data_IF_088165617000
#
_entry.id   IF_088165617000
#
_cell.length_a   1.000
_cell.length_b   1.000
_cell.length_c   1.000
_cell.angle_alpha   90.00
_cell.angle_beta   90.00
_cell.angle_gamma   90.00
#
_symmetry.space_group_name_H-M   'P 1'
#
loop_
_entity.id
_entity.type
_entity.pdbx_description
1 polymer ?
#
# COMPACT_ATOMS: atom_id res chain seq x y z
N UNK A 1 16.35 -36.55 44.68
CA UNK A 1 15.02 -35.98 45.54
C UNK A 1 15.29 -33.96 45.51
N UNK A 2 14.96 -33.64 44.50
CA UNK A 2 14.44 -31.91 43.82
C UNK A 2 13.71 -32.15 42.41
N UNK A 3 12.79 -32.79 42.62
CA UNK A 3 11.57 -31.84 41.60
C UNK A 3 11.01 -30.43 41.94
N UNK A 4 10.44 -29.92 40.86
CA UNK A 4 9.88 -28.49 41.24
C UNK A 4 10.80 -27.25 41.13
N UNK A 5 10.65 -26.94 39.89
CA UNK A 5 10.83 -26.06 39.31
C UNK A 5 10.10 -25.94 38.15
N UNK A 6 8.61 -25.97 38.64
CA UNK A 6 7.84 -24.69 37.63
C UNK A 6 8.34 -25.21 36.09
N UNK A 7 7.34 -26.27 34.84
CA UNK A 7 6.76 -26.60 34.05
C UNK A 7 5.41 -25.16 34.17
N UNK A 8 5.41 -24.00 33.83
CA UNK A 8 4.26 -23.30 33.68
C UNK A 8 3.59 -24.08 32.80
N UNK A 9 2.38 -24.44 33.05
CA UNK A 9 1.13 -25.09 31.97
C UNK A 9 1.17 -23.97 30.97
N UNK A 10 1.09 -24.47 29.98
CA UNK A 10 0.50 -23.43 28.73
C UNK A 10 -0.19 -22.46 28.70
N UNK A 11 -1.98 -22.85 29.57
CA UNK A 11 -2.50 -21.92 29.84
C UNK A 11 -2.38 -20.62 30.42
N UNK A 12 -1.09 -20.69 31.57
CA UNK A 12 -0.37 -19.11 31.77
C UNK A 12 0.04 -18.44 30.61
N UNK A 13 0.57 -18.20 29.73
CA UNK A 13 1.09 -17.73 28.75
C UNK A 13 0.29 -17.26 27.49
N UNK A 14 -0.62 -17.68 27.34
CA UNK A 14 -1.81 -17.12 26.51
C UNK A 14 -2.77 -15.91 27.26
N UNK A 15 -2.91 -16.43 28.18
CA UNK A 15 -3.96 -15.39 29.08
C UNK A 15 -3.96 -13.96 28.76
N UNK A 16 -3.15 -13.04 28.94
CA UNK A 16 -3.27 -11.76 28.38
C UNK A 16 -3.05 -11.35 27.00
N UNK A 17 -3.08 -12.56 25.78
CA UNK A 17 -3.63 -12.17 25.02
C UNK A 17 -4.83 -12.31 24.64
N UNK A 18 -5.17 -13.50 25.10
CA UNK A 18 -6.95 -14.15 25.42
C UNK A 18 -7.80 -12.89 25.77
N UNK A 19 -7.04 -12.15 26.84
CA UNK A 19 -8.42 -11.19 27.51
C UNK A 19 -8.38 -9.88 26.39
N UNK A 20 -6.78 -9.83 26.00
CA UNK A 20 -6.98 -8.56 25.01
C UNK A 20 -8.00 -8.89 23.50
N UNK A 21 -8.05 -9.83 22.98
CA UNK A 21 -8.64 -10.52 21.79
C UNK A 21 -9.86 -10.58 22.34
N UNK A 22 -10.42 -10.72 23.39
CA UNK A 22 -11.82 -10.73 24.14
C UNK A 22 -12.06 -9.22 24.19
N UNK A 23 -11.63 -8.65 24.56
CA UNK A 23 -11.96 -6.83 24.43
C UNK A 23 -11.86 -6.33 23.47
N UNK A 24 -10.80 -6.80 22.62
CA UNK A 24 -11.50 -5.85 20.89
C UNK A 24 -12.16 -6.66 19.91
N UNK A 25 -12.74 -7.86 20.35
CA UNK A 25 -13.94 -8.65 19.94
C UNK A 25 -15.36 -7.60 20.50
N UNK A 26 -15.03 -7.56 21.81
CA UNK A 26 -16.67 -7.24 22.51
C UNK A 26 -16.38 -5.34 21.47
N UNK A 27 -15.67 -4.60 21.31
CA UNK A 27 -15.71 -3.55 20.63
C UNK A 27 -15.92 -3.89 19.07
N UNK A 28 -15.23 -4.63 18.94
CA UNK A 28 -15.67 -4.65 17.25
C UNK A 28 -16.81 -4.89 16.88
N UNK A 29 -17.77 -6.29 17.95
CA UNK A 29 -19.33 -6.36 17.48
C UNK A 29 -19.92 -4.87 18.30
N UNK A 30 -19.77 -4.15 19.75
CA UNK A 30 -20.55 -3.12 19.31
C UNK A 30 -20.27 -2.41 18.31
N UNK A 31 -19.29 -1.59 17.48
CA UNK A 31 -19.32 -0.98 16.61
C UNK A 31 -20.19 -1.26 15.31
N UNK A 32 -19.97 -2.83 15.05
CA UNK A 32 -21.02 -3.49 13.96
C UNK A 32 -22.19 -2.86 14.48
N UNK A 33 -22.80 -3.75 15.33
CA UNK A 33 -24.04 -3.82 16.15
C UNK A 33 -24.58 -2.23 15.60
N UNK A 34 -23.95 -1.00 16.27
CA UNK A 34 -23.89 0.53 16.45
C UNK A 34 -23.86 0.81 14.31
N UNK A 35 -23.28 0.61 13.73
CA UNK A 35 -23.33 0.92 12.87
C UNK A 35 -24.45 0.51 11.94
N UNK A 36 -25.02 -1.32 12.42
CA UNK A 36 -26.34 -1.67 11.75
C UNK A 36 -27.32 -1.15 12.41
N UNK A 37 -27.41 -0.54 13.70
CA UNK A 37 -28.56 -0.23 13.81
C UNK A 37 -29.00 1.72 13.74
N UNK A 38 -27.50 2.19 12.91
CA UNK A 38 -27.63 3.83 12.98
C UNK A 38 -28.11 3.50 11.53
N UNK A 39 -27.71 2.34 10.70
CA UNK A 39 -28.03 2.20 9.53
C UNK A 39 -29.58 1.91 9.15
N UNK A 40 -30.24 1.29 9.79
CA UNK A 40 -31.83 0.88 9.95
C UNK A 40 -32.20 1.97 10.82
N UNK A 41 -31.69 2.55 11.66
CA UNK A 41 -32.34 4.07 12.50
C UNK A 41 -32.97 5.09 11.58
N UNK A 42 -31.45 5.32 10.39
CA UNK A 42 -31.27 6.81 9.66
C UNK A 42 -32.29 6.44 8.53
N UNK A 43 -31.92 5.13 8.39
CA UNK A 43 -33.39 5.01 7.03
C UNK A 43 -34.79 4.96 7.11
N UNK A 44 -35.60 5.07 8.18
CA UNK A 44 -36.62 5.59 8.49
C UNK A 44 -37.75 6.22 7.33
N UNK A 45 -36.64 7.40 7.42
CA UNK A 45 -37.36 8.60 6.53
C UNK A 45 -37.63 7.83 5.08
N UNK A 46 -36.39 7.04 4.58
CA UNK A 46 -36.39 6.61 3.40
C UNK A 46 -35.58 5.33 3.24
N UNK A 47 -35.99 4.26 3.31
CA UNK A 47 -35.45 3.09 3.18
C UNK A 47 -35.13 2.54 1.55
N UNK A 48 -34.08 2.76 0.98
CA UNK A 48 -33.91 2.11 -0.45
C UNK A 48 -33.24 0.73 -0.09
N UNK A 49 -33.24 0.37 -1.48
CA UNK A 49 -32.32 -0.93 -1.88
C UNK A 49 -30.96 -0.87 -1.13
N UNK A 50 -30.03 -0.22 -0.99
CA UNK A 50 -28.65 -0.04 -0.53
C UNK A 50 -28.70 0.02 0.83
N UNK A 51 -29.36 0.96 1.42
CA UNK A 51 -29.48 0.89 3.33
C UNK A 51 -29.78 -0.29 3.71
N UNK A 52 -30.81 -0.64 2.87
CA UNK A 52 -30.96 -2.34 3.63
C UNK A 52 -30.19 -3.49 3.49
N UNK A 53 -29.22 -3.44 2.26
CA UNK A 53 -27.95 -4.59 1.60
C UNK A 53 -27.17 -4.31 2.67
N UNK A 54 -26.65 -3.02 2.89
CA UNK A 54 -25.57 -2.70 4.15
C UNK A 54 -25.96 -2.79 5.09
N UNK A 55 -27.13 -2.76 5.70
CA UNK A 55 -27.61 -3.24 7.12
C UNK A 55 -27.64 -4.36 7.30
N UNK A 56 -27.83 -5.87 6.55
CA UNK A 56 -27.31 -6.68 6.30
C UNK A 56 -25.99 -7.17 6.51
N UNK A 57 -25.21 -6.52 5.36
CA UNK A 57 -23.71 -6.90 5.67
C UNK A 57 -23.11 -6.81 6.70
N UNK A 58 -23.30 -5.62 7.72
CA UNK A 58 -23.12 -5.45 8.74
C UNK A 58 -23.49 -6.12 9.67
N UNK A 59 -24.95 -6.67 9.88
CA UNK A 59 -25.31 -7.78 10.81
C UNK A 59 -24.36 -9.21 10.62
N UNK A 60 -24.23 -9.19 9.28
CA UNK A 60 -23.44 -10.44 8.78
C UNK A 60 -22.15 -10.64 9.40
N UNK A 61 -21.69 -9.41 9.46
CA UNK A 61 -19.93 -9.39 9.76
C UNK A 61 -19.94 -9.08 11.43
N UNK A 62 -21.02 -8.77 11.82
CA UNK A 62 -20.84 -8.89 13.12
C UNK A 62 -21.21 -10.49 13.73
N UNK A 63 -22.15 -10.94 13.13
CA UNK A 63 -22.09 -12.45 13.14
C UNK A 63 -20.66 -13.42 13.39
N UNK A 64 -20.25 -13.34 12.08
CA UNK A 64 -18.96 -13.69 11.69
C UNK A 64 -18.39 -13.44 12.97
N UNK A 65 -17.61 -12.45 13.36
CA UNK A 65 -16.62 -11.68 14.49
C UNK A 65 -17.00 -12.04 15.86
N UNK A 66 -18.42 -12.39 16.12
CA UNK A 66 -18.89 -13.05 17.29
C UNK A 66 -18.78 -14.89 17.10
N UNK A 67 -18.67 -15.30 16.15
CA UNK A 67 -18.40 -16.72 16.07
C UNK A 67 -16.97 -16.81 15.94
N UNK A 68 -15.72 -16.41 15.39
CA UNK A 68 -14.25 -15.91 15.70
C UNK A 68 -14.01 -16.10 16.98
N UNK A 69 -14.94 -14.94 18.11
CA UNK A 69 -14.58 -14.32 19.16
C UNK A 69 -15.15 -15.89 20.49
N UNK A 70 -16.30 -16.60 19.97
CA UNK A 70 -16.59 -17.80 20.33
C UNK A 70 -15.47 -18.83 20.44
N UNK A 71 -15.02 -19.10 18.91
CA UNK A 71 -13.93 -20.14 18.53
C UNK A 71 -12.26 -19.83 19.80
N UNK A 72 -12.50 -18.54 19.86
CA UNK A 72 -10.88 -18.43 20.30
C UNK A 72 -11.65 -18.90 22.22
N UNK A 73 -12.67 -18.34 22.49
CA UNK A 73 -13.12 -18.98 24.25
C UNK A 73 -12.80 -20.45 23.96
N UNK A 74 -13.28 -21.41 22.61
CA UNK A 74 -13.45 -22.73 22.74
C UNK A 74 -12.08 -23.14 22.68
N UNK A 75 -10.61 -21.90 22.78
CA UNK A 75 -9.34 -23.04 22.64
C UNK A 75 -8.54 -23.10 21.49
N UNK A 76 -9.45 -22.31 20.24
CA UNK A 76 -8.65 -22.17 19.25
C UNK A 76 -7.47 -20.87 19.05
N UNK A 77 -6.31 -21.57 18.69
CA UNK A 77 -5.12 -20.56 18.58
C UNK A 77 -4.64 -19.69 17.05
N UNK A 78 -5.85 -20.49 16.51
CA UNK A 78 -5.41 -19.92 14.62
C UNK A 78 -6.86 -19.65 13.75
N UNK A 79 -6.55 -18.31 13.32
CA UNK A 79 -7.56 -17.45 12.90
C UNK A 79 -8.05 -18.56 11.01
N UNK A 80 -8.69 -18.84 10.93
CA UNK A 80 -9.08 -19.19 9.92
C UNK A 80 -9.27 -18.18 8.74
N UNK A 81 -9.09 -19.00 7.31
CA UNK A 81 -8.77 -18.22 6.27
C UNK A 81 -10.14 -17.22 6.37
N UNK A 82 -11.39 -17.78 6.70
CA UNK A 82 -12.59 -16.93 6.50
C UNK A 82 -12.79 -16.12 8.06
N UNK A 83 -12.04 -16.13 9.07
CA UNK A 83 -12.02 -15.11 9.53
C UNK A 83 -10.97 -13.96 9.63
N UNK A 84 -9.53 -14.62 8.36
CA UNK A 84 -8.83 -13.91 7.98
C UNK A 84 -9.11 -12.83 6.46
N UNK A 85 -10.35 -12.85 6.03
CA UNK A 85 -10.77 -12.25 4.93
C UNK A 85 -12.20 -11.31 6.13
N UNK A 86 -12.95 -11.35 5.97
CA UNK A 86 -13.58 -10.60 7.13
C UNK A 86 -12.62 -9.42 8.52
N UNK A 87 -11.56 -10.07 8.90
CA UNK A 87 -10.78 -8.80 9.68
C UNK A 87 -9.87 -8.24 8.46
N UNK A 88 -9.74 -9.16 7.51
CA UNK A 88 -9.37 -7.89 6.04
C UNK A 88 -9.66 -6.94 5.89
N UNK A 89 -11.14 -7.14 5.38
CA UNK A 89 -12.31 -6.39 5.17
C UNK A 89 -12.98 -5.17 5.89
N UNK A 90 -12.81 -5.65 7.05
CA UNK A 90 -13.26 -4.64 8.28
C UNK A 90 -12.40 -3.51 8.57
N UNK A 91 -10.67 -4.23 8.44
CA UNK A 91 -9.51 -3.37 8.56
C UNK A 91 -9.23 -2.03 7.30
N UNK A 92 -10.08 -2.73 6.13
CA UNK A 92 -9.58 -2.11 4.88
C UNK A 92 -10.93 -0.97 4.76
N UNK A 93 -12.39 -1.22 5.33
CA UNK A 93 -13.39 -0.37 5.42
C UNK A 93 -13.40 0.62 6.36
N UNK A 94 -12.49 0.51 7.47
CA UNK A 94 -11.99 1.02 8.78
C UNK A 94 -10.81 2.55 8.43
N UNK A 95 -10.01 1.90 7.31
CA UNK A 95 -8.97 2.58 6.69
C UNK A 95 -9.69 3.64 6.01
N UNK A 96 -10.68 3.16 4.59
CA UNK A 96 -11.05 4.11 3.99
C UNK A 96 -12.10 4.86 4.58
N UNK A 97 -12.89 4.49 5.85
CA UNK A 97 -13.47 5.36 6.82
C UNK A 97 -12.62 6.22 7.02
N UNK A 98 -11.22 6.05 7.76
CA UNK A 98 -10.43 7.24 8.67
C UNK A 98 -9.74 7.99 7.45
N UNK A 99 -9.59 8.11 6.09
CA UNK A 99 -9.47 8.40 4.95
C UNK A 99 -10.27 9.90 4.89
N UNK A 100 -11.37 9.93 5.39
CA UNK A 100 -12.77 10.90 5.43
C UNK A 100 -13.34 11.26 5.86
N UNK A 101 -13.00 10.74 7.52
CA UNK A 101 -13.67 10.92 8.93
C UNK A 101 -12.51 9.88 9.68
N UNK A 102 -11.42 10.68 9.99
CA UNK A 102 -10.52 10.42 10.80
C UNK A 102 -11.16 9.83 12.31
N UNK A 103 -11.52 11.07 12.88
CA UNK A 103 -12.29 10.47 14.26
C UNK A 103 -13.35 9.02 14.41
N UNK A 104 -14.04 8.78 13.53
CA UNK A 104 -14.43 7.46 13.45
C UNK A 104 -13.83 6.42 12.95
N UNK A 105 -12.77 6.87 11.81
CA UNK A 105 -12.24 5.06 11.34
C UNK A 105 -10.92 4.76 12.23
N UNK A 106 -10.41 5.62 12.54
CA UNK A 106 -8.62 5.40 13.38
C UNK A 106 -9.39 4.53 14.73
N UNK A 107 -10.37 4.49 15.12
CA UNK A 107 -10.60 3.59 16.42
C UNK A 107 -10.83 2.47 15.82
N UNK A 108 -11.58 2.39 14.60
CA UNK A 108 -12.11 0.73 14.17
C UNK A 108 -10.87 0.45 13.64
N UNK A 109 -10.13 0.84 12.78
CA UNK A 109 -8.59 0.48 12.33
C UNK A 109 -7.64 -0.33 13.58
N UNK A 110 -7.13 1.00 14.70
CA UNK A 110 -6.86 0.46 16.03
C UNK A 110 -7.78 -1.22 16.16
N UNK A 111 -8.96 -1.03 16.38
CA UNK A 111 -9.83 -2.15 17.09
C UNK A 111 -9.45 -3.58 16.02
N UNK A 112 -9.44 -3.37 14.55
CA UNK A 112 -9.37 -4.59 13.43
C UNK A 112 -7.84 -4.98 13.64
N UNK A 113 -6.99 -4.34 13.59
CA UNK A 113 -5.56 -4.38 13.38
C UNK A 113 -5.11 -5.04 14.29
N UNK A 114 -5.82 -4.52 15.76
CA UNK A 114 -5.50 -5.34 17.21
C UNK A 114 -6.32 -6.74 17.08
N UNK A 115 -7.37 -6.89 16.38
CA UNK A 115 -7.63 -8.45 16.03
C UNK A 115 -6.78 -9.40 15.55
N UNK A 116 -6.10 -9.13 14.26
CA UNK A 116 -5.47 -9.74 13.60
C UNK A 116 -3.74 -10.04 14.23
N UNK A 117 -3.28 -8.73 15.37
CA UNK A 117 -1.89 -8.56 15.87
C UNK A 117 -2.17 -9.47 16.52
N UNK A 118 -3.15 -9.92 17.37
CA UNK A 118 -3.81 -10.74 18.85
C UNK A 118 -3.83 -12.23 18.05
N UNK A 119 -4.28 -12.34 16.94
CA UNK A 119 -4.15 -13.79 16.22
C UNK A 119 -3.18 -13.97 15.82
N UNK A 120 -1.94 -13.30 15.32
CA UNK A 120 -0.79 -13.32 14.83
C UNK A 120 0.19 -13.89 15.89
N UNK A 121 -0.05 -13.19 17.00
CA UNK A 121 0.74 -13.45 18.31
C UNK A 121 0.27 -14.69 19.08
N UNK A 122 -1.41 -15.37 18.51
CA UNK A 122 -1.29 -16.74 19.50
C UNK A 122 -1.03 -17.72 18.52
N UNK A 123 -0.65 -17.53 17.19
CA UNK A 123 -0.10 -18.34 15.88
C UNK A 123 1.61 -18.39 16.67
N UNK A 124 2.49 -17.62 16.70
CA UNK A 124 3.86 -17.22 16.89
C UNK A 124 3.85 -18.14 18.54
N UNK A 125 3.23 -18.18 19.43
CA UNK A 125 3.13 -18.66 20.77
C UNK A 125 2.98 -20.20 20.33
N UNK A 126 2.10 -20.25 19.56
CA UNK A 126 1.98 -22.00 18.90
C UNK A 126 3.14 -22.41 18.70
N UNK A 127 3.61 -21.63 17.31
CA UNK A 127 4.50 -22.01 17.25
C UNK A 127 5.44 -22.32 17.58
N UNK A 128 6.29 -21.35 18.21
CA UNK A 128 7.53 -20.99 19.05
C UNK A 128 7.50 -22.36 19.81
N UNK A 129 6.73 -22.97 20.26
CA UNK A 129 5.95 -23.86 21.45
C UNK A 129 6.35 -25.22 20.69
N UNK A 130 6.05 -25.28 19.50
CA UNK A 130 6.42 -26.68 18.48
C UNK A 130 8.08 -26.32 17.82
N UNK A 131 8.33 -25.22 17.96
CA UNK A 131 9.74 -24.90 17.64
C UNK A 131 10.72 -25.02 18.60
N UNK A 132 10.71 -24.92 19.74
CA UNK A 132 11.74 -25.37 21.27
C UNK A 132 11.95 -27.06 21.49
N UNK A 133 10.56 -27.65 20.69
CA UNK A 133 10.79 -28.94 20.55
C UNK A 133 12.64 -29.09 19.22
N UNK A 134 12.55 -28.53 19.00
CA UNK A 134 13.84 -28.39 17.72
C UNK A 134 14.63 -27.35 17.53
N UNK A 135 15.74 -27.49 18.42
CA UNK A 135 16.90 -26.62 18.90
C UNK A 135 18.40 -26.15 17.98
N UNK A 136 17.85 -26.44 16.23
CA UNK A 136 18.73 -26.97 15.57
C UNK A 136 19.07 -25.50 14.60
N UNK A 137 18.38 -24.47 14.68
CA UNK A 137 17.97 -23.33 14.19
C UNK A 137 18.17 -21.91 14.42
N UNK A 138 19.27 -22.12 15.54
CA UNK A 138 19.28 -20.60 16.03
C UNK A 138 20.28 -19.79 16.54
N UNK A 139 21.47 -20.35 16.05
CA UNK A 139 22.70 -19.56 16.53
C UNK A 139 23.85 -18.97 15.37
N UNK A 140 23.43 -18.01 15.31
CA UNK A 140 24.43 -16.88 15.14
C UNK A 140 23.88 -15.91 14.30
N UNK A 141 25.15 -14.42 15.14
CA UNK A 141 24.85 -12.78 14.51
C UNK A 141 24.19 -12.20 15.77
N UNK A 142 24.46 -11.36 16.34
CA UNK A 142 24.27 -10.36 16.33
C UNK A 142 25.54 -9.25 17.40
N UNK A 143 26.29 -8.49 16.37
CA UNK A 143 26.98 -7.44 17.10
C UNK A 143 26.85 -5.95 17.02
N UNK A 144 26.72 -4.92 17.09
CA UNK A 144 26.19 -3.42 16.54
C UNK A 144 27.15 -2.46 16.99
N UNK A 145 27.99 -1.83 16.17
CA UNK A 145 28.38 -0.16 16.77
C UNK A 145 28.31 1.17 15.78
N UNK A 146 27.96 2.21 16.64
CA UNK A 146 27.23 3.67 16.04
C UNK A 146 28.54 4.49 16.35
N UNK A 147 28.74 5.69 15.14
CA UNK A 147 29.33 6.96 16.20
C UNK A 147 28.84 8.03 15.33
N UNK A 148 28.26 9.31 16.03
CA UNK A 148 27.14 10.48 15.89
C UNK A 148 27.50 11.66 15.12
N UNK A 149 26.97 12.81 15.19
CA UNK A 149 27.14 14.24 14.17
C UNK A 149 27.73 14.92 14.72
N UNK A 150 27.83 16.24 13.37
CA UNK A 150 28.42 17.46 13.76
C UNK A 150 27.53 18.27 12.42
N UNK A 151 27.67 19.58 12.33
CA UNK A 151 26.10 20.73 12.71
C UNK A 151 26.63 21.67 11.47
N UNK A 152 25.05 22.58 11.02
CA UNK A 152 25.64 23.35 10.43
C UNK A 152 26.24 25.06 10.13
N UNK A 153 26.01 25.44 8.79
CA UNK A 153 25.62 26.66 9.00
C UNK A 153 25.78 27.30 7.66
N UNK A 154 25.28 28.02 7.03
CA UNK A 154 25.18 28.98 5.76
C UNK A 154 24.41 29.57 5.16
N UNK A 155 23.65 31.50 5.67
CA UNK A 155 22.88 32.39 4.62
C UNK A 155 23.17 32.97 3.91
N UNK A 156 22.45 33.12 2.61
CA UNK A 156 22.51 34.35 1.84
C UNK A 156 21.38 34.78 1.51
N UNK A 157 20.91 36.13 1.11
CA UNK A 157 19.93 36.77 0.66
C UNK A 157 19.05 36.86 -0.99
N UNK A 158 17.95 37.12 -0.66
CA UNK A 158 17.23 36.48 -2.11
C UNK A 158 16.60 37.36 -2.69
N UNK A 159 16.98 37.10 -3.94
CA UNK A 159 16.99 38.16 -5.10
C UNK A 159 15.28 38.43 -5.88
N UNK A 160 15.21 39.23 -6.76
CA UNK A 160 13.51 39.17 -6.38
C UNK A 160 12.85 38.52 -7.70
N UNK A 161 13.71 37.68 -8.62
CA UNK A 161 13.92 36.38 -9.20
C UNK A 161 13.71 35.35 -7.90
N UNK A 162 14.79 35.18 -7.17
CA UNK A 162 13.80 34.72 -5.60
C UNK A 162 12.55 34.64 -4.74
N UNK A 163 12.27 35.78 -4.95
CA UNK A 163 10.81 36.19 -4.08
C UNK A 163 9.82 35.67 -5.44
N UNK A 164 9.87 35.64 -6.32
CA UNK A 164 9.14 34.62 -7.36
C UNK A 164 9.25 32.98 -6.99
N UNK A 165 10.66 32.69 -7.03
CA UNK A 165 10.41 31.47 -7.02
C UNK A 165 10.31 30.56 -5.53
N UNK A 166 10.38 31.99 -4.29
CA UNK A 166 9.88 31.62 -3.00
C UNK A 166 9.14 31.80 -3.05
N UNK A 167 7.74 32.74 -3.58
CA UNK A 167 6.54 32.75 -3.84
C UNK A 167 5.75 31.32 -3.97
N UNK A 168 6.05 30.78 -5.11
CA UNK A 168 5.89 29.39 -5.99
C UNK A 168 6.35 28.79 -4.83
N UNK A 169 7.31 28.40 -4.62
CA UNK A 169 7.97 27.61 -3.88
C UNK A 169 7.01 27.54 -2.28
N UNK A 170 6.36 28.65 -1.73
CA UNK A 170 6.13 28.97 -0.55
C UNK A 170 4.46 28.36 -0.81
N UNK A 171 3.61 28.36 -2.04
CA UNK A 171 2.40 28.58 -2.20
C UNK A 171 2.44 26.61 -2.62
N UNK A 172 3.37 26.11 -2.74
CA UNK A 172 3.86 24.40 -3.34
C UNK A 172 4.06 23.94 -1.76
N UNK A 173 5.33 24.29 -1.32
CA UNK A 173 5.26 24.09 0.62
C UNK A 173 4.13 24.04 1.25
N UNK A 174 2.69 25.56 1.02
CA UNK A 174 2.04 25.66 1.87
C UNK A 174 1.00 24.72 1.59
N UNK A 175 0.74 24.39 0.33
CA UNK A 175 -0.21 23.69 -0.02
C UNK A 175 0.41 22.21 -0.09
N UNK A 176 1.61 22.03 0.18
CA UNK A 176 2.43 20.66 0.60
C UNK A 176 2.08 20.66 2.54
N UNK A 177 2.13 21.78 3.05
CA UNK A 177 2.30 21.58 4.33
C UNK A 177 0.91 21.28 4.85
N UNK A 178 -0.48 21.70 3.63
CA UNK A 178 -1.78 21.66 4.15
C UNK A 178 -2.45 20.45 3.72
N UNK A 179 -1.72 19.73 2.74
CA UNK A 179 -1.98 18.01 3.30
C UNK A 179 -0.94 17.73 3.61
N UNK A 180 -0.10 17.94 4.52
CA UNK A 180 1.03 17.43 5.36
C UNK A 180 -0.11 16.41 6.85
N UNK A 181 -1.55 16.81 7.11
CA UNK A 181 -1.77 16.07 7.96
C UNK A 181 -2.90 14.97 7.49
N UNK A 182 -3.31 14.69 6.08
CA UNK A 182 -3.79 13.95 5.49
C UNK A 182 -2.47 12.96 5.09
N UNK A 183 -1.67 13.13 4.81
CA UNK A 183 -0.47 12.28 4.17
C UNK A 183 0.59 11.55 5.33
N UNK A 184 0.57 12.43 6.19
CA UNK A 184 1.22 11.65 7.95
C UNK A 184 -0.27 10.18 8.34
N UNK A 185 -1.22 11.08 8.09
CA UNK A 185 -2.32 9.74 8.52
C UNK A 185 -2.52 8.92 7.82
N UNK A 186 -2.35 8.87 6.46
CA UNK A 186 -2.18 7.72 5.22
C UNK A 186 -0.67 6.84 5.47
N UNK A 187 0.64 7.97 5.64
CA UNK A 187 1.36 6.97 5.82
C UNK A 187 1.75 6.26 7.46
N UNK A 188 1.15 6.53 8.70
CA UNK A 188 0.70 5.96 9.55
C UNK A 188 -0.14 4.96 9.04
N UNK A 189 -1.03 4.47 8.41
CA UNK A 189 -2.28 4.31 8.58
C UNK A 189 -1.90 2.61 7.29
N UNK A 190 -0.82 3.19 6.86
CA UNK A 190 0.33 2.28 5.69
C UNK A 190 0.94 1.16 6.76
N UNK A 191 1.40 2.23 7.26
CA UNK A 191 2.67 1.86 8.32
C UNK A 191 2.02 0.53 9.85
N UNK A 192 0.80 0.60 9.63
CA UNK A 192 -0.41 0.40 10.54
C UNK A 192 -0.31 -1.40 10.35
N UNK A 193 -0.66 -1.62 8.75
CA UNK A 193 -1.18 -2.76 7.70
C UNK A 193 0.07 -3.49 7.14
N UNK A 194 1.39 -2.43 6.74
CA UNK A 194 2.19 -3.22 6.03
C UNK A 194 3.34 -3.89 7.09
N UNK A 195 3.39 -3.39 8.43
CA UNK A 195 4.32 -3.50 9.01
C UNK A 195 3.98 -4.87 10.11
N UNK A 196 2.76 -4.98 10.31
CA UNK A 196 2.98 -6.13 10.64
C UNK A 196 2.42 -7.32 9.82
N UNK A 197 2.37 -7.17 8.83
CA UNK A 197 2.21 -8.18 7.72
C UNK A 197 3.03 -8.56 7.02
N UNK A 198 4.78 -7.57 6.98
CA UNK A 198 5.95 -8.10 6.71
C UNK A 198 6.66 -8.44 7.94
N UNK A 199 6.02 -8.48 8.90
CA UNK A 199 6.52 -8.91 9.94
C UNK A 199 6.60 -10.71 10.25
N UNK A 200 5.12 -10.44 9.93
CA UNK A 200 4.37 -12.10 9.74
C UNK A 200 4.86 -12.48 8.81
N UNK A 201 4.84 -12.05 7.58
CA UNK A 201 5.00 -12.95 6.29
C UNK A 201 6.28 -12.57 5.30
N UNK A 202 7.20 -12.29 6.14
CA UNK A 202 8.75 -11.68 5.85
C UNK A 202 9.12 -12.81 4.84
N UNK A 203 9.26 -12.03 3.07
CA UNK A 203 10.49 -12.54 2.42
C UNK A 203 11.82 -12.83 2.51
N UNK A 204 12.23 -11.62 3.49
CA UNK A 204 13.76 -11.34 3.81
C UNK A 204 13.70 -11.02 5.12
N UNK A 205 14.65 -11.01 6.30
CA UNK A 205 14.70 -10.45 7.72
C UNK A 205 14.80 -9.30 7.61
N UNK A 206 14.23 -8.22 7.16
CA UNK A 206 14.52 -6.97 7.35
C UNK A 206 13.94 -6.29 8.70
N UNK A 207 14.89 -4.71 8.87
CA UNK A 207 14.56 -4.18 10.01
C UNK A 207 13.06 -3.11 9.59
N UNK A 208 12.57 -2.91 10.81
CA UNK A 208 10.82 -1.87 10.15
C UNK A 208 11.53 -0.80 9.95
N UNK A 209 12.62 -0.29 9.89
CA UNK A 209 13.27 0.89 9.60
C UNK A 209 14.71 0.95 9.01
N UNK A 210 14.01 0.22 7.76
CA UNK A 210 15.27 -0.28 6.96
C UNK A 210 16.46 1.42 6.38
N UNK A 211 17.63 0.53 5.93
CA UNK A 211 18.50 1.90 5.35
C UNK A 211 17.93 2.75 4.33
N UNK A 212 18.03 4.17 4.45
CA UNK A 212 17.44 4.69 3.26
C UNK A 212 15.61 5.35 3.92
N UNK A 213 15.03 4.72 4.80
CA UNK A 213 13.53 4.82 5.44
C UNK A 213 13.61 6.26 5.43
N UNK A 214 14.36 7.20 6.20
CA UNK A 214 14.06 8.48 5.83
C UNK A 214 13.89 9.21 4.92
N UNK A 215 14.53 8.92 4.10
CA UNK A 215 14.55 9.79 2.46
C UNK A 215 13.61 8.99 1.77
N UNK A 216 13.22 7.71 1.79
CA UNK A 216 12.19 7.10 1.62
C UNK A 216 10.82 7.68 2.12
N UNK A 217 10.37 7.87 3.15
CA UNK A 217 9.40 9.01 4.05
C UNK A 217 9.24 10.22 2.97
N UNK A 218 10.47 10.94 2.94
CA UNK A 218 10.58 12.22 2.23
C UNK A 218 9.97 12.11 0.79
N UNK A 219 10.28 11.64 0.29
CA UNK A 219 9.90 11.04 -0.99
C UNK A 219 8.32 10.90 -1.17
N UNK A 220 7.83 9.91 -0.32
CA UNK A 220 6.77 9.97 0.04
C UNK A 220 5.69 11.25 0.39
N UNK A 221 6.26 11.85 1.45
CA UNK A 221 5.58 12.94 1.38
C UNK A 221 5.32 14.41 0.65
N UNK A 222 6.87 15.23 0.14
CA UNK A 222 7.01 15.52 -1.07
C UNK A 222 6.23 15.39 -2.44
N UNK A 223 6.45 13.95 -2.81
CA UNK A 223 6.09 13.51 -3.92
C UNK A 223 4.62 13.29 -3.96
N UNK A 224 4.02 12.95 -3.18
CA UNK A 224 2.24 13.30 -3.03
C UNK A 224 1.70 14.28 -3.19
N UNK A 225 2.55 15.46 -2.81
CA UNK A 225 1.91 16.99 -3.40
C UNK A 225 2.04 17.36 -4.82
N UNK A 226 3.71 16.71 -5.31
CA UNK A 226 4.09 17.37 -6.38
C UNK A 226 3.03 16.51 -7.60
N UNK A 227 2.61 15.50 -7.02
CA UNK A 227 1.85 13.80 -8.25
C UNK A 227 0.76 14.45 -8.18
N UNK A 228 0.23 14.97 -7.51
CA UNK A 228 -1.20 15.50 -7.47
C UNK A 228 -1.46 16.98 -8.17
N UNK A 229 -0.39 17.69 -7.96
CA UNK A 229 -0.69 18.97 -8.85
C UNK A 229 -0.36 18.81 -10.21
N UNK A 230 0.68 17.65 -10.49
CA UNK A 230 1.33 17.53 -11.81
C UNK A 230 0.01 16.50 -12.99
N UNK A 231 -0.66 15.66 -11.73
CA UNK A 231 -1.42 15.03 -12.43
C UNK A 231 -2.79 15.70 -12.88
N UNK A 232 -3.25 16.88 -11.74
CA UNK A 232 -4.33 18.08 -12.22
C UNK A 232 -3.58 18.33 -13.35
N UNK A 233 -2.78 19.09 -13.76
CA UNK A 233 -2.09 19.87 -14.63
C UNK A 233 -2.13 19.10 -16.09
N UNK A 234 -1.46 17.71 -15.84
CA UNK A 234 -1.52 16.92 -17.57
C UNK A 234 -2.97 16.60 -17.26
N UNK A 235 -4.08 16.42 -16.63
CA UNK A 235 -5.22 16.16 -16.93
C UNK A 235 -5.96 17.12 -17.49
N UNK A 236 -5.60 19.07 -17.10
CA UNK A 236 -6.48 19.86 -17.44
C UNK A 236 -4.99 20.43 -18.88
N UNK A 237 -4.53 20.18 -19.18
CA UNK A 237 -3.79 20.09 -20.92
C UNK A 237 -4.06 19.03 -21.41
N UNK A 238 -3.36 17.81 -20.98
CA UNK A 238 -3.70 17.22 -22.29
C UNK A 238 -4.26 15.96 -22.34
N UNK A 239 -5.42 16.15 -21.02
CA UNK A 239 -6.57 15.61 -21.09
C UNK A 239 -7.75 16.45 -21.97
N UNK A 240 -7.88 17.71 -21.86
CA UNK A 240 -8.69 18.43 -22.23
C UNK A 240 -8.27 18.26 -23.60
N UNK A 241 -6.87 18.86 -24.44
CA UNK A 241 -6.78 18.34 -25.64
C UNK A 241 -7.51 17.59 -26.45
N UNK A 242 -7.03 16.01 -25.92
CA UNK A 242 -7.31 14.67 -26.21
C UNK A 242 -8.54 14.56 -26.05
N UNK A 243 -9.74 15.33 -25.10
CA UNK A 243 -10.83 15.72 -25.00
C UNK A 243 -11.93 16.26 -26.30
N UNK A 244 -11.07 16.87 -26.83
CA UNK A 244 -11.51 17.37 -28.27
C UNK A 244 -11.63 16.28 -29.35
N UNK A 245 -10.71 15.63 -28.80
CA UNK A 245 -10.87 14.44 -30.28
C UNK A 245 -11.76 13.01 -30.17
N UNK A 246 -11.98 13.03 -28.87
CA UNK A 246 -13.11 11.78 -28.72
C UNK A 246 -14.62 12.77 -28.43
N UNK A 247 -15.44 11.93 -29.84
CA UNK A 247 -16.60 12.79 -29.85
C UNK A 247 -17.51 12.98 -28.89
N UNK A 248 -18.42 14.29 -28.86
CA UNK A 248 -18.98 14.68 -27.78
C UNK A 248 -20.00 12.75 -26.92
N UNK A 249 -21.00 12.41 -27.84
CA UNK A 249 -21.38 11.39 -27.77
C UNK A 249 -20.85 9.97 -27.05
N UNK A 250 -19.90 9.80 -27.57
CA UNK A 250 -19.10 8.54 -26.99
C UNK A 250 -18.94 9.13 -25.60
N UNK A 251 -18.21 10.49 -25.40
CA UNK A 251 -17.83 10.40 -23.91
C UNK A 251 -19.32 10.22 -22.74
N UNK A 252 -20.53 11.10 -23.44
CA UNK A 252 -21.59 10.64 -23.05
C UNK A 252 -22.29 9.39 -22.49
N UNK A 253 -22.04 8.66 -23.31
CA UNK A 253 -22.50 7.28 -23.67
C UNK A 253 -21.11 6.53 -22.38
N UNK A 254 -20.27 7.27 -22.40
CA UNK A 254 -19.24 6.30 -21.24
C UNK A 254 -19.25 7.07 -19.72
N UNK A 255 -20.14 8.23 -19.91
CA UNK A 255 -20.50 8.94 -18.64
C UNK A 255 -21.97 8.31 -17.72
N UNK A 256 -22.49 7.30 -19.05
CA UNK A 256 -23.73 7.43 -18.64
C UNK A 256 -23.89 5.50 -18.97
N UNK A 257 -22.67 5.26 -18.78
CA UNK A 257 -22.50 3.73 -18.67
C UNK A 257 -22.41 3.18 -16.50
N UNK A 258 -23.21 2.13 -16.78
CA UNK A 258 -23.38 1.67 -15.11
C UNK A 258 -22.17 1.88 -14.50
N UNK A 259 -21.65 2.14 -13.31
CA UNK A 259 -21.14 2.01 -12.46
C UNK A 259 -19.71 0.85 -12.71
N UNK A 260 -19.90 -0.39 -12.59
CA UNK A 260 -19.43 -1.28 -12.97
C UNK A 260 -18.41 -1.93 -14.26
N UNK A 261 -19.28 -0.92 -15.16
CA UNK A 261 -18.96 -0.94 -16.84
C UNK A 261 -17.65 -0.09 -16.60
N UNK A 262 -17.84 0.93 -16.15
CA UNK A 262 -16.89 2.24 -15.96
C UNK A 262 -15.57 1.53 -14.86
N UNK A 263 -16.17 0.45 -14.36
CA UNK A 263 -15.34 0.29 -13.10
C UNK A 263 -14.27 -0.99 -14.01
N UNK A 264 -14.64 -1.84 -14.74
CA UNK A 264 -13.93 -2.49 -15.42
C UNK A 264 -13.31 -2.25 -16.87
N UNK A 265 -13.55 -1.10 -17.29
CA UNK A 265 -13.40 -0.63 -18.64
C UNK A 265 -12.03 0.14 -17.97
N UNK A 266 -12.27 1.12 -16.86
CA UNK A 266 -11.10 1.79 -16.48
C UNK A 266 -10.11 1.07 -15.92
N UNK A 267 -10.32 -0.21 -15.35
CA UNK A 267 -9.22 -0.92 -14.70
C UNK A 267 -8.08 -1.20 -16.05
N UNK A 268 -8.71 -2.03 -17.01
CA UNK A 268 -8.39 -2.17 -18.45
C UNK A 268 -7.20 -1.22 -19.41
N UNK A 269 -8.13 0.16 -19.43
CA UNK A 269 -7.29 1.20 -19.54
C UNK A 269 -6.14 1.78 -18.92
N UNK A 270 -6.39 1.90 -17.72
CA UNK A 270 -5.64 1.93 -16.58
C UNK A 270 -4.34 1.23 -16.62
N UNK A 271 -4.59 0.11 -16.96
CA UNK A 271 -3.36 -1.60 -16.92
C UNK A 271 -2.59 -1.15 -18.04
N UNK A 272 -3.21 -0.53 -19.08
CA UNK A 272 -2.37 -0.61 -20.96
C UNK A 272 -1.46 0.72 -20.28
N UNK A 273 -2.19 1.11 -20.32
CA UNK A 273 -1.54 2.98 -20.07
C UNK A 273 -0.81 3.10 -19.09
N UNK A 274 -0.81 2.56 -17.82
CA UNK A 274 0.32 2.36 -16.64
C UNK A 274 1.40 1.45 -16.99
N UNK A 275 1.07 0.21 -18.03
CA UNK A 275 1.96 -0.40 -18.41
C UNK A 275 2.84 0.11 -19.83
N UNK A 276 1.78 0.78 -20.66
CA UNK A 276 2.77 1.78 -21.59
C UNK A 276 3.60 3.03 -21.11
N UNK A 277 3.08 3.45 -20.11
CA UNK A 277 4.15 4.74 -19.38
C UNK A 277 5.30 3.91 -18.73
N UNK A 278 5.55 2.72 -17.83
CA UNK A 278 5.95 1.92 -17.07
C UNK A 278 7.07 1.74 -17.92
N UNK A 279 6.76 1.14 -19.12
CA UNK A 279 7.30 0.25 -20.06
C UNK A 279 8.89 1.73 -20.73
N UNK A 280 8.04 2.70 -21.49
CA UNK A 280 8.74 4.52 -21.88
C UNK A 280 9.80 4.59 -20.43
N UNK A 281 9.49 4.57 -19.29
CA UNK A 281 10.02 4.26 -18.51
C UNK A 281 11.54 3.51 -18.67
N UNK A 282 11.34 2.73 -18.64
CA UNK A 282 12.11 1.79 -18.79
C UNK A 282 13.43 2.13 -20.03
N UNK A 283 12.65 2.40 -21.29
CA UNK A 283 13.08 1.69 -22.78
C UNK A 283 13.77 3.20 -23.23
N UNK A 284 12.88 4.33 -22.84
CA UNK A 284 13.41 5.94 -22.94
C UNK A 284 14.93 5.65 -22.42
N UNK A 285 15.76 6.38 -22.98
CA UNK A 285 16.99 6.33 -22.38
C UNK A 285 17.08 7.53 -21.10
N UNK A 286 16.42 8.84 -21.76
CA UNK A 286 15.72 10.39 -20.92
C UNK A 286 15.24 9.64 -19.49
N UNK A 287 14.10 8.73 -20.47
CA UNK A 287 12.90 8.58 -18.89
C UNK A 287 13.50 7.73 -17.93
N UNK A 288 14.53 7.41 -18.22
CA UNK A 288 15.74 5.95 -17.55
C UNK A 288 16.00 6.55 -16.41
N UNK A 289 16.50 7.79 -17.22
CA UNK A 289 17.17 8.55 -15.99
C UNK A 289 16.51 8.95 -14.79
N UNK A 290 15.56 9.12 -15.07
CA UNK A 290 14.50 9.50 -14.19
C UNK A 290 13.91 8.15 -12.86
N UNK A 291 13.67 7.36 -13.83
CA UNK A 291 13.00 5.92 -13.36
C UNK A 291 14.29 5.14 -12.46
N UNK A 292 15.44 5.00 -13.03
CA UNK A 292 16.24 4.67 -11.97
C UNK A 292 16.81 5.13 -10.67
N UNK A 293 15.97 5.99 -10.02
CA UNK A 293 15.88 6.40 -8.78
C UNK A 293 15.07 5.17 -7.93
N UNK A 294 13.51 5.29 -8.90
CA UNK A 294 13.07 4.12 -8.01
C UNK A 294 13.76 2.52 -8.37
N UNK A 295 14.35 2.02 -9.13
CA UNK A 295 15.35 1.03 -9.40
C UNK A 295 16.64 0.67 -8.45
N UNK A 296 17.19 2.11 -8.14
CA UNK A 296 18.29 1.67 -6.85
C UNK A 296 17.91 1.61 -5.10
N UNK A 297 16.77 0.95 -5.37
CA UNK A 297 16.08 0.21 -3.85
C UNK A 297 17.22 -1.29 -3.77
N UNK A 298 17.75 -0.84 -2.84
CA UNK A 298 18.49 -2.25 -2.55
C UNK A 298 17.88 -3.32 -1.25
N UNK A 299 17.36 -2.84 -0.73
CA UNK A 299 16.44 -3.43 0.23
C UNK A 299 14.65 -3.00 0.18
N UNK A 300 13.79 -4.03 -0.48
CA UNK A 300 12.09 -3.96 -1.24
C UNK A 300 11.41 -4.01 0.58
N UNK A 301 10.85 -3.32 0.78
CA UNK A 301 9.62 -2.88 1.63
C UNK A 301 8.48 -2.37 1.26
N UNK A 302 6.60 -1.81 1.36
CA UNK A 302 5.71 -1.56 1.68
C UNK A 302 6.16 0.34 1.02
N UNK A 303 7.41 0.85 1.82
CA UNK A 303 7.69 2.17 1.61
C UNK A 303 8.44 2.29 0.24
N UNK A 304 9.14 1.55 -0.25
CA UNK A 304 10.08 1.40 -1.54
C UNK A 304 9.28 1.57 -2.42
N UNK A 305 7.94 1.39 -2.41
CA UNK A 305 6.84 2.31 -3.92
C UNK A 305 6.99 3.56 -3.59
N UNK A 306 7.57 4.62 -2.68
CA UNK A 306 7.69 5.80 -2.55
C UNK A 306 8.74 6.19 -2.88
N UNK A 307 9.55 5.87 -3.23
CA UNK A 307 11.09 5.48 -3.49
C UNK A 307 11.28 6.23 -4.86
N UNK A 308 10.61 7.18 -5.76
CA UNK A 308 11.26 7.47 -6.98
C UNK A 308 11.28 9.45 -6.95
N UNK A 309 11.22 9.28 -8.00
CA UNK A 309 11.63 10.98 -9.33
C UNK A 309 10.16 11.18 -8.90
N UNK A 310 9.57 12.72 -8.65
CA UNK A 310 8.34 13.24 -8.92
C UNK A 310 8.24 13.21 -10.57
N UNK A 311 8.63 13.45 -11.37
CA UNK A 311 8.14 13.65 -12.80
C UNK A 311 8.51 11.91 -12.97
N UNK A 312 8.79 11.24 -12.62
CA UNK A 312 8.79 10.01 -12.75
C UNK A 312 6.74 8.91 -12.35
N UNK A 313 7.01 9.46 -11.16
CA UNK A 313 5.41 9.60 -10.84
C UNK A 313 4.75 9.85 -11.69
N UNK A 314 4.46 11.32 -11.74
CA UNK A 314 4.04 11.95 -12.77
C UNK A 314 3.45 11.54 -14.00
N UNK A 315 4.38 11.08 -14.99
CA UNK A 315 4.45 10.72 -16.13
C UNK A 315 3.56 9.11 -15.97
N UNK A 316 3.69 8.22 -15.41
CA UNK A 316 3.38 6.85 -15.16
C UNK A 316 2.21 6.80 -15.03
N UNK A 317 1.68 7.96 -13.67
CA UNK A 317 0.17 8.22 -13.59
C UNK A 317 -0.69 8.76 -14.33
N UNK A 318 -0.13 9.58 -15.06
CA UNK A 318 -0.45 10.28 -16.47
C UNK A 318 -0.99 9.43 -17.42
N UNK A 319 0.17 8.48 -18.02
CA UNK A 319 -0.12 7.62 -18.81
C UNK A 319 -1.45 6.57 -18.42
N UNK A 320 -1.54 6.15 -17.37
CA UNK A 320 -2.86 5.69 -16.81
C UNK A 320 -4.52 6.38 -17.10
N UNK A 321 -4.13 7.62 -16.09
CA UNK A 321 -4.99 8.44 -15.73
C UNK A 321 -5.72 8.79 -17.11
N UNK A 322 -5.00 9.93 -17.56
CA UNK A 322 -5.28 10.57 -18.50
C UNK A 322 -6.39 10.32 -19.79
N UNK A 323 -6.00 9.12 -20.30
CA UNK A 323 -7.34 8.36 -21.19
C UNK A 323 -8.61 8.29 -20.65
N UNK A 324 -8.54 8.11 -19.54
CA UNK A 324 -9.94 8.03 -18.97
C UNK A 324 -10.79 9.07 -18.89
N UNK A 325 -10.19 10.28 -18.62
CA UNK A 325 -10.32 11.65 -18.53
C UNK A 325 -10.70 12.25 -20.04
N UNK A 326 -9.77 12.04 -20.91
CA UNK A 326 -10.39 12.29 -22.38
C UNK A 326 -11.67 11.05 -22.87
N UNK A 327 -11.70 10.06 -22.51
CA UNK A 327 -12.94 8.88 -22.56
C UNK A 327 -13.86 9.74 -21.65
N UNK A 328 -14.67 10.33 -21.18
CA UNK A 328 -15.58 10.86 -20.18
C UNK A 328 -15.87 9.93 -18.96
N UNK A 329 -14.85 9.54 -18.62
CA UNK A 329 -15.57 9.06 -17.24
C UNK A 329 -15.57 9.47 -16.14
N UNK A 330 -16.75 9.39 -14.84
CA UNK A 330 -17.04 10.26 -14.33
C UNK A 330 -15.88 10.35 -13.14
N UNK A 331 -15.99 11.29 -12.37
CA UNK A 331 -15.00 11.29 -11.07
C UNK A 331 -15.12 10.75 -9.78
N UNK A 332 -16.45 9.83 -9.67
CA UNK A 332 -16.24 8.86 -8.47
C UNK A 332 -15.21 7.61 -9.10
N UNK A 333 -16.01 7.26 -10.45
CA UNK A 333 -14.82 6.21 -10.67
C UNK A 333 -13.33 6.45 -10.85
N UNK A 334 -13.08 7.55 -11.04
CA UNK A 334 -11.55 8.35 -11.33
C UNK A 334 -10.67 8.02 -9.72
N UNK A 335 -11.66 8.90 -8.99
CA UNK A 335 -10.84 8.56 -7.26
C UNK A 335 -10.92 7.30 -6.74
N UNK A 336 -11.69 6.01 -6.53
CA UNK A 336 -11.77 4.77 -6.71
C UNK A 336 -11.25 3.87 -7.15
N UNK A 337 -10.80 4.22 -8.33
CA UNK A 337 -9.76 3.47 -9.45
C UNK A 337 -8.12 4.16 -8.86
N UNK A 338 -8.55 5.15 -8.60
CA UNK A 338 -6.79 6.01 -8.27
C UNK A 338 -6.26 5.63 -7.25
N UNK A 339 -7.52 5.56 -5.78
CA UNK A 339 -6.80 4.32 -4.33
C UNK A 339 -6.56 3.55 -4.47
N UNK A 340 -6.69 2.47 -5.63
CA UNK A 340 -6.90 1.12 -6.07
C UNK A 340 -5.34 0.58 -6.04
N UNK A 341 -5.26 1.88 -7.47
CA UNK A 341 -3.54 1.31 -8.26
C UNK A 341 -2.33 2.13 -7.09
N UNK A 342 -2.95 3.52 -5.93
CA UNK A 342 -2.43 3.17 -4.98
C UNK A 342 -1.85 2.50 -3.76
N UNK A 343 -2.87 1.37 -3.44
CA UNK A 343 -3.15 0.34 -2.43
C UNK A 343 -1.98 -0.58 -3.64
N UNK A 344 -2.17 -1.42 -4.59
CA UNK A 344 -1.74 -2.13 -5.17
C UNK A 344 -0.10 -1.97 -5.65
N UNK A 345 0.36 -0.43 -5.69
CA UNK A 345 1.53 -0.26 -6.07
C UNK A 345 2.53 -0.35 -4.58
N UNK A 346 2.03 0.22 -3.42
CA UNK A 346 2.19 -0.19 -2.08
C UNK A 346 2.75 -2.02 -2.28
N UNK A 347 1.47 -2.54 -2.14
CA UNK A 347 1.36 -3.82 -2.17
C UNK A 347 2.85 -5.13 -2.78
N UNK A 348 2.91 -4.32 -4.30
CA UNK A 348 3.68 -5.24 -4.93
C UNK A 348 4.76 -5.01 -4.19
N UNK A 349 5.41 -4.02 -3.77
CA UNK A 349 6.58 -3.70 -2.83
C UNK A 349 7.00 -4.65 -1.44
N UNK A 350 5.79 -4.42 -0.95
CA UNK A 350 6.03 -5.47 0.37
C UNK A 350 6.46 -6.64 0.48
N UNK A 351 7.52 -6.56 1.09
CA UNK A 351 8.82 -7.34 1.60
C UNK A 351 7.35 -8.66 2.06
N UNK A 352 6.80 -9.32 1.11
CA UNK A 352 5.79 -9.96 1.50
C UNK A 352 6.26 -11.81 0.78
N UNK A 353 6.09 -12.67 1.07
CA UNK A 353 6.74 -13.97 0.74
C UNK A 353 5.09 -14.36 0.09
N UNK A 354 5.14 -13.98 -1.01
CA UNK A 354 3.61 -14.06 -1.95
C UNK A 354 3.31 -14.86 -2.99
N UNK A 355 3.40 -15.76 -3.33
CA UNK A 355 3.00 -16.19 -5.05
C UNK A 355 1.88 -16.54 -5.86
N UNK A 356 0.49 -16.42 -4.74
CA UNK A 356 -0.92 -16.49 -5.37
C UNK A 356 -1.25 -17.34 -5.86
N UNK A 357 -0.48 -18.56 -5.95
CA UNK A 357 -0.50 -19.74 -7.25
C UNK A 357 -1.17 -19.37 -8.69
N UNK A 358 -2.26 -19.84 -9.21
CA UNK A 358 -2.85 -19.64 -10.50
C UNK A 358 -3.34 -17.98 -10.55
N UNK A 359 -3.60 -16.80 -9.34
CA UNK A 359 -3.91 -15.73 -9.46
C UNK A 359 -2.94 -14.98 -9.70
N UNK A 360 -1.69 -15.75 -9.91
CA UNK A 360 -0.33 -14.08 -10.23
C UNK A 360 -0.02 -14.10 -11.84
N UNK A 361 -1.51 -14.49 -12.61
CA UNK A 361 -1.56 -13.80 -13.89
C UNK A 361 -2.56 -12.82 -14.13
N UNK A 362 -2.84 -12.95 -12.73
CA UNK A 362 -4.53 -11.93 -12.32
C UNK A 362 -4.23 -10.23 -12.13
N UNK A 363 -3.22 -10.80 -10.67
CA UNK A 363 -3.29 -9.92 -9.41
C UNK A 363 -1.31 -9.77 -9.74
N UNK A 364 -0.95 -9.19 -9.89
CA UNK A 364 0.51 -8.57 -9.50
C UNK A 364 1.16 -8.51 -8.02
N UNK A 365 1.63 -9.56 -7.82
CA UNK A 365 1.79 -9.60 -6.57
C UNK A 365 3.48 -9.35 -6.32
N UNK A 366 3.72 -9.38 -5.10
CA UNK A 366 5.25 -8.90 -4.42
C UNK A 366 5.83 -9.73 -5.45
N UNK A 367 6.34 -11.30 -5.43
CA UNK A 367 7.06 -11.89 -6.12
C UNK A 367 7.27 -11.52 -7.95
N UNK A 368 6.45 -11.05 -8.31
CA UNK A 368 6.22 -10.36 -9.78
C UNK A 368 7.01 -8.94 -9.77
N UNK A 369 6.48 -8.33 -9.43
CA UNK A 369 7.29 -6.72 -9.36
C UNK A 369 8.53 -6.94 -8.24
N UNK A 370 8.95 -7.51 -7.53
CA UNK A 370 10.60 -7.62 -7.20
C UNK A 370 11.23 -8.62 -8.17
N UNK A 371 10.59 -9.01 -9.14
CA UNK A 371 11.32 -9.52 -10.41
C UNK A 371 11.63 -8.43 -11.18
N UNK A 372 11.09 -7.87 -11.17
CA UNK A 372 10.88 -6.27 -12.28
C UNK A 372 11.68 -5.43 -11.63
N UNK A 373 12.08 -5.12 -10.52
CA UNK A 373 13.38 -4.76 -9.19
C UNK A 373 14.74 -5.61 -9.15
N UNK A 374 14.84 -6.81 -10.31
CA UNK A 374 15.88 -7.70 -9.93
C UNK A 374 17.16 -7.39 -10.36
N UNK A 375 18.26 -7.02 -9.83
CA UNK A 375 19.91 -7.23 -10.31
C UNK A 375 20.04 -8.39 -11.60
N UNK A 376 19.38 -8.86 -11.99
CA UNK A 376 19.48 -9.85 -12.55
C UNK A 376 19.39 -9.58 -13.55
N UNK A 377 20.44 -9.91 -14.99
CA UNK A 377 19.96 -9.82 -16.25
C UNK A 377 18.86 -10.59 -17.27
N UNK A 378 18.58 -11.33 -16.97
CA UNK A 378 17.58 -12.42 -17.27
C UNK A 378 16.25 -11.51 -16.57
N UNK A 379 16.02 -10.84 -15.92
CA UNK A 379 14.78 -9.88 -15.82
C UNK A 379 15.06 -8.34 -16.22
N UNK A 380 15.84 -8.15 -16.79
CA UNK A 380 16.14 -6.91 -17.02
C UNK A 380 14.49 -6.55 -18.26
N UNK A 381 14.13 -5.27 -18.21
CA UNK A 381 13.14 -4.52 -18.86
C UNK A 381 12.27 -5.53 -18.70
N UNK A 382 11.53 -6.50 -18.01
CA UNK A 382 10.34 -7.33 -17.72
C UNK A 382 9.28 -6.68 -16.71
N UNK A 383 8.26 -6.95 -16.79
CA UNK A 383 6.85 -7.42 -15.50
C UNK A 383 6.47 -5.70 -15.53
N UNK A 384 6.30 -4.80 -16.22
CA UNK A 384 6.15 -3.24 -16.05
C UNK A 384 4.87 -3.19 -15.53
N UNK A 385 3.87 -3.92 -15.82
CA UNK A 385 2.31 -3.84 -15.45
C UNK A 385 1.92 -4.18 -13.78
N UNK A 386 1.95 -2.95 -13.07
CA UNK A 386 1.27 -2.91 -11.80
C UNK A 386 0.13 -3.96 -11.02
N UNK A 387 -0.96 -3.73 -12.04
CA UNK A 387 -1.97 -4.27 -11.52
C UNK A 387 -2.52 -5.86 -12.03
N UNK A 388 -2.30 -6.14 -13.35
CA UNK A 388 -2.51 -7.58 -14.36
C UNK A 388 -1.33 -8.01 -14.69
N UNK A 389 -0.44 -8.49 -14.82
CA UNK A 389 0.45 -9.49 -15.10
C UNK A 389 0.44 -9.73 -16.59
N UNK A 390 -1.01 -10.61 -16.71
CA UNK A 390 -1.24 -11.03 -17.64
C UNK A 390 -1.15 -9.67 -19.45
N UNK A 391 -1.24 -8.17 -18.37
CA UNK A 391 -0.22 -7.30 -19.97
C UNK A 391 0.89 -7.54 -20.05
N UNK A 392 1.66 -7.44 -19.62
CA UNK A 392 3.00 -7.98 -19.31
C UNK A 392 3.04 -9.55 -20.41
N UNK A 393 2.45 -10.38 -20.30
CA UNK A 393 1.58 -11.79 -20.95
C UNK A 393 1.61 -11.50 -22.50
N UNK A 394 0.47 -10.61 -22.65
CA UNK A 394 -0.04 -9.72 -23.96
C UNK A 394 1.48 -9.49 -24.51
N UNK A 395 2.26 -8.50 -24.11
CA UNK A 395 3.07 -8.08 -24.92
C UNK A 395 4.45 -8.51 -24.87
N UNK A 396 4.79 -9.88 -24.28
CA UNK A 396 5.83 -10.29 -24.43
C UNK A 396 6.80 -10.20 -22.82
N UNK A 397 6.38 -9.46 -22.31
CA UNK A 397 7.19 -8.67 -21.30
C UNK A 397 7.56 -9.62 -20.03
N UNK A 398 6.84 -10.53 -19.70
CA UNK A 398 6.59 -11.40 -18.56
C UNK A 398 7.89 -12.17 -18.30
N UNK A 399 8.02 -11.87 -17.19
CA UNK A 399 9.12 -12.99 -16.43
C UNK A 399 8.66 -13.09 -15.25
N UNK A 400 8.58 -14.53 -14.94
CA UNK A 400 7.80 -14.79 -13.74
C UNK A 400 8.62 -16.48 -12.90
N UNK A 401 9.72 -16.82 -13.12
CA UNK A 401 9.64 -18.22 -12.58
C UNK A 401 9.33 -19.05 -11.39
N UNK A 402 8.84 -19.83 -11.61
CA UNK A 402 8.13 -20.45 -10.33
C UNK A 402 9.27 -21.39 -9.47
N UNK A 403 8.32 -20.93 -8.17
CA UNK A 403 9.34 -21.44 -6.84
C UNK A 403 10.58 -20.27 -6.34
N UNK A 404 11.09 -19.11 -7.29
CA UNK A 404 12.21 -18.07 -7.20
C UNK A 404 11.79 -17.13 -6.72
N UNK A 405 12.97 -16.38 -6.17
CA UNK A 405 12.58 -14.96 -6.05
C UNK A 405 14.23 -14.42 -6.45
N UNK A 406 13.87 -13.48 -6.80
CA UNK A 406 15.83 -12.10 -6.91
C UNK A 406 16.27 -12.18 -6.00
N UNK A 407 17.59 -12.56 -6.26
CA UNK A 407 18.71 -12.99 -5.29
C UNK A 407 19.06 -11.07 -5.19
N UNK A 408 19.20 -10.49 -5.79
CA UNK A 408 19.62 -9.13 -5.25
C UNK A 408 18.85 -8.29 -6.02
N UNK A 409 18.22 -6.33 -5.74
CA UNK A 409 17.82 -5.56 -5.79
C UNK A 409 18.17 -4.50 -6.20
N UNK A 410 17.90 -3.13 -6.72
CA UNK A 410 18.88 -2.05 -6.73
C UNK A 410 19.29 -2.15 -8.72
N UNK A 411 20.30 -1.48 -9.09
CA UNK A 411 20.87 -1.00 -9.91
C UNK A 411 22.44 -1.08 -9.81
N UNK A 412 23.32 -1.23 -10.70
CA UNK A 412 24.78 -0.82 -10.74
C UNK A 412 25.07 0.36 -10.47
N UNK A 413 24.59 1.42 -10.68
CA UNK A 413 24.77 2.56 -10.37
C UNK A 413 24.87 3.15 -8.84
N UNK A 414 25.41 3.42 -8.31
CA UNK A 414 25.53 4.08 -7.23
C UNK A 414 24.70 5.69 -7.01
N UNK A 415 23.37 5.36 -6.27
CA UNK A 415 22.47 6.32 -5.77
C UNK A 415 23.47 7.62 -5.05
N UNK A 416 23.31 8.26 -4.72
CA UNK A 416 23.55 9.34 -3.51
C UNK A 416 22.61 9.00 -2.57
N UNK A 417 23.36 9.65 -1.45
CA UNK A 417 22.17 9.39 0.00
C UNK A 417 21.76 11.15 -0.20
N UNK A 418 20.36 10.77 -0.25
CA UNK A 418 19.14 11.45 -0.06
C UNK A 418 18.40 12.42 -0.90
N UNK A 419 17.34 12.97 -0.12
CA UNK A 419 16.13 13.65 -1.29
C UNK A 419 16.62 14.44 -2.41
N UNK A 420 17.00 15.60 -2.18
CA UNK A 420 17.64 16.91 -2.88
C UNK A 420 18.58 16.19 -4.08
N UNK A 421 19.88 15.11 -3.74
CA UNK A 421 20.82 14.81 -4.41
C UNK A 421 19.89 13.73 -5.28
N UNK A 422 18.85 12.89 -5.04
CA UNK A 422 18.32 11.87 -5.70
C UNK A 422 17.46 12.64 -7.08
N UNK A 423 16.77 13.83 -6.88
CA UNK A 423 16.59 14.96 -7.11
C UNK A 423 17.06 15.47 -8.68
N UNK A 424 18.06 15.63 -8.13
CA UNK A 424 19.25 16.17 -9.18
C UNK A 424 19.96 14.98 -9.90
N UNK A 425 20.22 13.70 -9.68
CA UNK A 425 20.75 12.85 -9.78
C UNK A 425 20.38 12.98 -11.74
N UNK A 426 18.93 12.51 -11.89
CA UNK A 426 18.41 12.14 -13.62
C UNK A 426 19.45 13.42 -14.29
N UNK A 427 19.72 14.52 -14.06
CA UNK A 427 19.97 15.40 -15.02
C UNK A 427 21.64 15.35 -15.09
N UNK A 428 22.55 14.13 -14.40
CA UNK A 428 23.82 14.08 -14.26
C UNK A 428 24.45 13.14 -15.63
#
# INVERSE_FOLDING_TARGET
MNAALTRAEPEYRDGPVLAALGILYSAELIGLAGAAAFVTKGGHEHLDRGTTVLAVILVAAAAMAGWHAIRLLQGARVLKVTGLALQSALLITAIAIATVRPILGVPAVIVSAGVLVGWGRLARIGWRLAVADRPDLVASTATSASVGPAAARGSGGVSPGGIALVLVTSTLVLVALSMRGEMAVKLAILAIIFIPLERLFALRPLHVLRRGWRTDVVHYLVNGAARKVGLVGAVAVVGTVLQVLVPAAFRGNVAAASGWVQIVAALGITAVGGYAGHRAMHEVPVLWRFHRVHHSVREMDWLAAGHMHPLDQIAIRSAAVVPLYALGFGRVSLGAIVILLTVQDIFIHANLRMTCGPLRWLIATPQFHHWHHARQPQAYNTNYAAEFPIVDALFGTLYLPTGRWPAEYGIDDDQPDGYLRQLVWPLR
#
